data_IF_799189888328
#
_entry.id   IF_799189888328
#
_cell.length_a   1.000
_cell.length_b   1.000
_cell.length_c   1.000
_cell.angle_alpha   90.00
_cell.angle_beta   90.00
_cell.angle_gamma   90.00
#
_symmetry.space_group_name_H-M   'P 1'
#
loop_
_entity.id
_entity.type
_entity.pdbx_description
1 polymer ?
#
# COMPACT_ATOMS: atom_id res chain seq x y z
N UNK A 1 6.63 2.71 17.58
CA UNK A 1 7.30 1.85 16.66
C UNK A 1 8.36 0.58 17.33
N UNK A 2 9.25 1.10 17.37
CA UNK A 2 10.89 0.55 17.66
C UNK A 2 10.54 -0.03 19.26
N UNK A 3 9.92 0.14 20.28
CA UNK A 3 9.21 -0.49 21.19
C UNK A 3 8.41 -2.06 21.12
N UNK A 4 7.51 -1.47 20.17
CA UNK A 4 6.90 -2.65 19.93
C UNK A 4 7.45 -3.73 19.36
N UNK A 5 8.27 -3.58 18.43
CA UNK A 5 9.08 -4.93 17.57
C UNK A 5 9.78 -5.89 18.15
N UNK A 6 9.96 -5.46 20.08
CA UNK A 6 10.61 -6.16 20.89
C UNK A 6 9.95 -7.14 21.60
N UNK A 7 7.99 -6.99 21.57
CA UNK A 7 7.23 -7.47 22.12
C UNK A 7 6.92 -8.94 21.74
N UNK A 8 6.14 -9.85 22.83
CA UNK A 8 5.95 -11.20 21.85
C UNK A 8 5.17 -11.45 21.03
N UNK A 9 5.28 -12.20 19.71
CA UNK A 9 4.48 -11.42 18.47
C UNK A 9 2.85 -11.59 18.41
N UNK A 10 2.74 -11.91 19.55
CA UNK A 10 0.99 -11.87 19.75
C UNK A 10 0.46 -10.50 20.42
N UNK A 11 1.26 -9.89 21.21
CA UNK A 11 1.11 -8.51 21.85
C UNK A 11 1.62 -7.66 20.43
N UNK A 12 2.68 -7.87 19.44
CA UNK A 12 2.88 -7.11 18.51
C UNK A 12 1.70 -6.86 17.91
N UNK A 13 0.90 -8.28 17.34
CA UNK A 13 -0.13 -8.22 16.21
C UNK A 13 -1.24 -7.19 17.21
N UNK A 14 -1.54 -7.30 18.09
CA UNK A 14 -2.68 -6.69 18.88
C UNK A 14 -2.09 -4.84 18.84
N UNK A 15 -1.28 -4.49 19.61
CA UNK A 15 -0.48 -3.26 19.53
C UNK A 15 -1.06 -2.80 18.15
N UNK A 16 -0.11 -3.55 17.14
CA UNK A 16 -0.41 -3.38 16.02
C UNK A 16 -1.27 -2.44 15.10
N UNK A 17 -2.18 -3.70 15.38
CA UNK A 17 -4.01 -3.21 14.67
C UNK A 17 -4.97 -2.08 15.52
N UNK A 18 -4.47 -2.30 16.42
CA UNK A 18 -4.66 -0.84 17.98
C UNK A 18 -4.11 0.36 16.78
N UNK A 19 -2.58 0.82 16.55
CA UNK A 19 -2.38 1.74 16.03
C UNK A 19 -2.56 2.12 14.64
N UNK A 20 -2.93 0.97 14.23
CA UNK A 20 -3.35 1.12 12.93
C UNK A 20 -4.96 1.38 13.08
N UNK A 21 -5.91 1.30 14.16
CA UNK A 21 -7.33 1.19 13.90
C UNK A 21 -7.35 2.95 13.59
N UNK A 22 -6.99 3.26 14.76
CA UNK A 22 -7.14 5.08 14.61
C UNK A 22 -6.58 6.00 13.41
N UNK A 23 -6.19 5.43 12.45
CA UNK A 23 -5.66 5.60 11.15
C UNK A 23 -7.00 5.76 10.10
N UNK A 24 -7.16 4.05 10.21
CA UNK A 24 -8.00 3.07 9.79
C UNK A 24 -9.44 4.31 10.01
N UNK A 25 -10.05 4.44 10.89
CA UNK A 25 -11.04 5.35 11.46
C UNK A 25 -10.87 6.70 10.28
N UNK A 26 -9.94 7.20 10.76
CA UNK A 26 -9.56 8.44 10.03
C UNK A 26 -9.58 8.74 8.80
N UNK A 27 -9.38 7.67 7.91
CA UNK A 27 -9.21 7.70 7.25
C UNK A 27 -11.02 7.08 6.01
N UNK A 28 -11.77 6.34 6.54
CA UNK A 28 -13.24 5.98 6.28
C UNK A 28 -13.81 7.52 6.74
N UNK A 29 -13.58 8.54 7.93
CA UNK A 29 -14.09 9.46 7.82
C UNK A 29 -13.82 10.41 6.83
N UNK A 30 -13.25 10.26 6.20
CA UNK A 30 -12.68 11.31 5.14
C UNK A 30 -13.02 10.83 4.00
N UNK A 31 -13.40 9.58 3.67
CA UNK A 31 -13.94 9.04 2.47
C UNK A 31 -15.20 9.08 2.70
N UNK A 32 -16.09 9.10 3.57
CA UNK A 32 -17.52 9.22 3.71
C UNK A 32 -17.90 11.04 3.52
N UNK A 33 -16.93 11.65 4.29
CA UNK A 33 -17.09 13.45 3.31
C UNK A 33 -17.34 13.14 1.87
N UNK A 34 -18.72 14.33 2.29
CA UNK A 34 -18.89 14.52 0.48
C UNK A 34 -17.78 15.85 0.68
N UNK A 35 -17.81 16.35 -1.20
CA UNK A 35 -16.51 17.63 -1.14
C UNK A 35 -17.36 18.67 -0.56
N UNK A 36 -17.14 19.01 -0.11
CA UNK A 36 -18.10 20.31 0.87
C UNK A 36 -17.35 21.44 0.76
N UNK A 37 -17.47 22.52 -0.04
CA UNK A 37 -17.19 24.14 0.00
C UNK A 37 -15.90 24.26 0.42
N UNK A 38 -14.76 23.73 -0.02
CA UNK A 38 -13.40 24.13 -0.07
C UNK A 38 -12.33 23.51 0.94
N UNK A 39 -12.83 22.64 1.82
CA UNK A 39 -11.96 21.99 2.68
C UNK A 39 -11.39 20.51 2.07
N UNK A 40 -10.67 20.72 1.78
CA UNK A 40 -10.14 19.43 1.11
C UNK A 40 -10.10 18.15 2.37
N UNK A 41 -10.74 17.06 1.81
CA UNK A 41 -10.41 15.68 2.88
C UNK A 41 -8.70 15.25 2.39
N UNK A 42 -7.92 16.11 3.30
CA UNK A 42 -6.48 15.41 2.64
C UNK A 42 -5.83 13.92 3.79
N UNK A 43 -5.80 13.01 2.80
CA UNK A 43 -5.93 11.88 3.89
C UNK A 43 -4.37 11.71 4.01
N UNK A 44 -3.36 12.64 3.26
CA UNK A 44 -1.59 12.80 3.77
C UNK A 44 -1.15 12.00 5.53
N UNK A 45 -2.17 12.91 6.23
CA UNK A 45 -1.56 12.54 7.78
C UNK A 45 -1.87 11.30 8.29
N UNK A 46 -2.52 10.87 8.48
CA UNK A 46 -3.14 9.31 8.84
C UNK A 46 -2.23 8.44 7.13
N UNK A 47 -2.10 8.63 6.43
CA UNK A 47 -1.08 7.74 5.19
C UNK A 47 0.06 7.58 5.72
N UNK A 48 0.88 8.93 5.90
CA UNK A 48 2.01 8.92 6.65
C UNK A 48 2.44 8.46 7.74
N UNK A 49 1.20 8.15 8.89
CA UNK A 49 1.44 7.55 10.18
C UNK A 49 1.09 6.12 10.17
N UNK A 50 0.35 5.82 9.12
CA UNK A 50 0.49 4.04 8.84
C UNK A 50 1.94 4.12 8.33
N UNK A 51 2.57 4.51 7.24
CA UNK A 51 3.71 4.01 6.35
C UNK A 51 4.49 4.13 7.62
N UNK A 52 4.84 4.99 8.83
CA UNK A 52 5.48 5.09 9.67
C UNK A 52 5.57 3.96 10.63
N UNK A 53 4.46 3.49 10.92
CA UNK A 53 4.11 2.68 11.82
C UNK A 53 4.67 1.13 11.09
N UNK A 54 4.65 0.40 10.02
CA UNK A 54 5.06 -0.31 9.34
C UNK A 54 6.61 -0.60 8.76
N UNK A 55 7.04 0.81 8.60
CA UNK A 55 8.62 1.37 8.31
C UNK A 55 9.32 0.62 9.87
N UNK A 56 8.28 0.68 10.88
CA UNK A 56 9.48 0.56 12.16
C UNK A 56 9.27 -0.62 13.15
N UNK A 57 8.60 -1.62 12.65
CA UNK A 57 7.36 -2.48 13.03
C UNK A 57 8.13 -3.79 12.12
N UNK A 58 9.41 -3.96 12.49
CA UNK A 58 10.05 -5.02 11.86
C UNK A 58 10.74 -6.37 12.95
N UNK A 59 9.08 -7.24 13.41
CA UNK A 59 9.81 -8.21 14.37
C UNK A 59 10.70 -9.19 13.67
N UNK A 60 11.19 -9.74 14.91
CA UNK A 60 12.17 -11.13 14.35
C UNK A 60 10.83 -12.41 14.60
N UNK A 61 10.99 -12.84 12.87
CA UNK A 61 9.72 -14.15 12.70
C UNK A 61 10.72 -15.12 12.61
N UNK A 62 10.72 -16.41 13.35
CA UNK A 62 11.11 -17.65 13.69
C UNK A 62 10.22 -18.50 11.94
N UNK A 63 11.45 -19.17 11.18
CA UNK A 63 11.07 -20.18 10.19
C UNK A 63 10.05 -20.91 10.46
N UNK A 64 8.80 -20.62 10.07
CA UNK A 64 7.24 -21.34 10.05
C UNK A 64 6.25 -20.80 10.69
N UNK A 65 6.64 -19.25 11.21
CA UNK A 65 5.98 -18.57 12.30
C UNK A 65 4.98 -17.60 10.97
N UNK A 66 3.85 -17.53 11.34
CA UNK A 66 3.31 -16.11 10.52
C UNK A 66 3.55 -15.02 10.96
N UNK A 67 3.70 -13.91 10.19
CA UNK A 67 4.10 -12.72 10.15
C UNK A 67 3.04 -12.04 11.07
N UNK A 68 3.53 -11.15 12.37
CA UNK A 68 1.49 -10.55 13.38
C UNK A 68 1.66 -9.44 12.13
N UNK A 69 2.47 -8.80 11.46
CA UNK A 69 2.01 -7.93 10.71
C UNK A 69 0.81 -7.95 9.50
N UNK A 70 1.40 -9.35 9.58
CA UNK A 70 0.53 -9.81 8.01
C UNK A 70 -1.03 -9.91 8.24
N UNK A 71 -1.87 -9.93 8.64
CA UNK A 71 -3.08 -10.10 9.39
C UNK A 71 -3.87 -8.54 9.30
N UNK A 72 -3.15 -7.78 10.13
CA UNK A 72 -3.12 -6.11 10.09
C UNK A 72 -2.87 -5.52 8.18
N UNK A 73 -1.88 -6.08 7.91
CA UNK A 73 -1.94 -5.61 6.82
C UNK A 73 -3.38 -5.76 5.62
N UNK A 74 -3.94 -6.91 5.71
CA UNK A 74 -5.16 -7.57 5.43
C UNK A 74 -6.44 -6.76 5.73
N UNK A 75 -5.98 -6.75 6.99
CA UNK A 75 -7.66 -5.42 7.28
C UNK A 75 -7.74 -4.08 7.27
N UNK A 76 -6.41 -3.52 6.76
CA UNK A 76 -5.96 -2.07 6.48
C UNK A 76 -6.03 -1.81 4.99
N UNK A 77 -5.89 -2.62 4.05
CA UNK A 77 -5.76 -2.98 2.75
C UNK A 77 -7.25 -2.34 2.20
N UNK A 78 -8.23 -2.44 3.03
CA UNK A 78 -9.83 -2.30 1.36
C UNK A 78 -9.61 -0.59 1.61
N UNK A 79 -9.08 0.01 2.77
CA UNK A 79 -9.40 1.59 3.67
C UNK A 79 -8.31 2.42 2.50
N UNK A 80 -7.42 1.26 2.27
CA UNK A 80 -5.59 2.39 1.71
C UNK A 80 -6.43 1.91 0.10
N UNK A 81 -6.47 0.83 -0.43
CA UNK A 81 -7.40 1.24 -1.94
C UNK A 81 -8.07 1.86 -1.98
N UNK A 82 -9.12 1.67 -1.17
CA UNK A 82 -10.66 3.06 -1.35
C UNK A 82 -9.86 4.43 -1.65
N UNK A 83 -9.03 5.20 -0.36
CA UNK A 83 -8.13 5.92 -0.69
C UNK A 83 -7.58 6.60 -2.13
N UNK A 84 -6.48 5.11 -2.29
CA UNK A 84 -6.18 5.17 -3.72
C UNK A 84 -7.06 5.72 -5.08
N UNK A 85 -8.07 4.44 -4.63
CA UNK A 85 -9.08 5.14 -5.92
C UNK A 85 -9.39 6.64 -5.58
N UNK A 86 -9.85 7.14 -4.85
CA UNK A 86 -10.59 8.35 -4.26
C UNK A 86 -10.10 8.99 -4.86
N UNK A 87 -8.58 9.04 -4.60
CA UNK A 87 -7.45 10.38 -4.89
C UNK A 87 -6.81 10.03 -5.99
N UNK A 88 -6.99 8.92 -7.00
CA UNK A 88 -6.23 8.55 -7.85
C UNK A 88 -5.56 9.63 -9.37
N UNK A 89 -6.20 10.57 -8.89
CA UNK A 89 -5.49 11.89 -9.99
C UNK A 89 -4.63 12.56 -9.26
N UNK A 90 -4.33 12.63 -8.23
CA UNK A 90 -4.04 13.22 -7.15
C UNK A 90 -2.57 12.89 -6.78
N UNK A 91 -1.47 13.29 -7.95
CA UNK A 91 -0.06 12.85 -7.41
C UNK A 91 0.55 12.75 -6.42
N UNK A 92 0.28 13.63 -5.53
CA UNK A 92 0.91 14.12 -4.25
C UNK A 92 0.46 12.96 -2.96
N UNK A 93 -1.22 12.84 -3.24
CA UNK A 93 -1.54 11.41 -2.31
C UNK A 93 -1.46 10.36 -2.93
N UNK A 94 -1.06 10.30 -4.07
CA UNK A 94 -0.86 8.54 -4.71
C UNK A 94 0.42 8.28 -4.77
N UNK A 95 1.48 9.43 -4.54
CA UNK A 95 2.66 8.77 -3.61
C UNK A 95 2.76 8.69 -2.53
N UNK A 96 1.81 9.31 -1.55
CA UNK A 96 1.94 8.99 -0.12
C UNK A 96 1.51 7.64 0.53
N UNK A 97 0.08 7.03 -0.58
CA UNK A 97 -0.66 5.94 -0.64
C UNK A 97 0.53 4.84 -1.00
N UNK A 98 1.41 5.13 -2.58
CA UNK A 98 2.55 4.09 -2.30
C UNK A 98 3.47 4.14 -1.54
N UNK A 99 3.89 4.86 -0.70
CA UNK A 99 4.74 5.36 0.44
C UNK A 99 4.18 4.09 1.33
N UNK A 100 3.33 4.57 1.76
CA UNK A 100 2.63 3.38 3.00
C UNK A 100 2.81 2.34 2.39
N UNK A 101 2.09 1.70 1.00
CA UNK A 101 2.04 0.33 0.94
C UNK A 101 3.90 -0.10 0.46
N UNK A 102 4.52 0.25 0.14
CA UNK A 102 5.69 -0.10 0.04
C UNK A 102 6.53 -0.70 1.54
N UNK A 103 5.84 0.62 2.48
CA UNK A 103 6.73 -0.13 3.92
C UNK A 103 5.84 -0.60 4.23
N UNK A 104 4.29 -1.46 4.11
CA UNK A 104 4.03 -2.19 4.13
C UNK A 104 4.40 -3.70 4.06
N UNK A 105 4.66 -3.86 2.94
CA UNK A 105 5.15 -4.85 1.71
C UNK A 105 6.77 -4.95 2.50
N UNK A 106 7.32 -4.38 2.37
CA UNK A 106 9.03 -4.71 3.20
C UNK A 106 8.37 -4.83 4.33
N UNK A 107 7.73 -4.40 5.20
CA UNK A 107 7.68 -5.49 6.81
C UNK A 107 7.23 -6.51 6.84
N UNK A 108 6.29 -7.25 5.91
CA UNK A 108 5.83 -8.28 6.09
C UNK A 108 6.69 -9.30 4.80
N UNK A 109 7.24 -8.92 3.88
CA UNK A 109 8.04 -9.43 2.93
C UNK A 109 7.18 -10.72 1.92
N UNK A 110 7.27 -11.66 1.82
CA UNK A 110 6.53 -12.71 1.09
C UNK A 110 5.68 -13.02 1.44
N UNK A 111 5.16 -12.58 3.43
CA UNK A 111 3.85 -13.43 3.56
C UNK A 111 2.77 -12.10 3.31
N UNK A 112 2.93 -11.10 2.61
CA UNK A 112 2.03 -10.86 1.74
C UNK A 112 1.96 -10.86 0.53
N UNK A 113 1.74 -12.36 0.12
CA UNK A 113 1.71 -13.16 -1.47
C UNK A 113 0.03 -12.52 -1.08
N UNK A 114 -1.14 -12.34 -0.19
CA UNK A 114 -2.45 -12.34 -0.45
C UNK A 114 -2.86 -11.20 -0.93
N UNK A 115 -2.11 -9.90 -1.00
CA UNK A 115 -2.28 -8.49 -0.91
C UNK A 115 -1.58 -8.16 -2.66
N UNK A 116 -0.71 -9.06 -3.38
CA UNK A 116 -0.06 -8.80 -4.61
C UNK A 116 -0.87 -8.77 -6.04
N UNK A 117 -1.77 -9.56 -6.17
CA UNK A 117 -3.15 -9.28 -7.05
C UNK A 117 -3.71 -8.35 -7.03
N UNK A 118 -4.58 -8.26 -5.75
CA UNK A 118 -5.42 -7.42 -5.44
C UNK A 118 -4.56 -5.98 -5.87
N UNK A 119 -3.48 -5.63 -5.37
CA UNK A 119 -2.36 -4.52 -5.38
C UNK A 119 -2.09 -4.06 -7.01
N UNK A 120 -1.58 -5.34 -7.50
CA UNK A 120 -1.25 -5.21 -9.27
C UNK A 120 -1.73 -4.51 -10.08
N UNK A 121 -3.29 -5.20 -9.44
CA UNK A 121 -4.52 -4.70 -10.63
C UNK A 121 -4.99 -3.36 -10.34
N UNK A 122 -4.85 -3.25 -9.12
CA UNK A 122 -5.17 -1.80 -8.54
C UNK A 122 -3.94 -0.79 -8.97
N UNK A 123 -2.88 -1.29 -9.32
CA UNK A 123 -1.94 -0.36 -9.75
C UNK A 123 -2.13 -0.07 -11.70
N UNK A 124 -1.93 -1.00 -11.95
CA UNK A 124 -2.63 -1.36 -13.53
C UNK A 124 -3.43 -0.34 -13.97
N UNK A 125 -4.80 -0.57 -13.07
CA UNK A 125 -5.88 0.37 -13.44
C UNK A 125 -6.03 1.58 -13.12
N UNK A 126 -5.07 2.33 -12.58
CA UNK A 126 -5.22 3.23 -11.74
C UNK A 126 -3.65 3.85 -13.13
N UNK A 127 -2.75 3.53 -13.54
CA UNK A 127 -1.80 3.53 -14.22
C UNK A 127 -2.10 4.15 -15.83
N UNK A 128 -3.05 3.22 -16.17
CA UNK A 128 -3.96 3.58 -17.27
C UNK A 128 -4.57 4.72 -17.35
N UNK A 129 -5.39 5.06 -16.58
CA UNK A 129 -5.84 6.30 -16.36
C UNK A 129 -4.97 8.11 -15.68
N UNK A 130 -4.04 7.59 -15.23
CA UNK A 130 -3.03 8.57 -14.17
C UNK A 130 -1.74 7.64 -14.27
N UNK A 131 -0.33 8.49 -15.24
CA UNK A 131 0.67 7.69 -15.24
C UNK A 131 1.65 8.65 -13.79
N UNK A 132 1.18 8.32 -13.13
CA UNK A 132 2.34 8.68 -11.64
C UNK A 132 3.22 7.85 -11.26
N UNK A 133 4.61 8.29 -11.47
CA UNK A 133 5.58 7.13 -11.80
C UNK A 133 6.22 6.72 -10.34
N UNK A 134 5.44 6.71 -9.27
CA UNK A 134 5.78 6.12 -7.89
C UNK A 134 4.59 4.95 -7.82
N UNK A 135 3.57 4.52 -9.08
CA UNK A 135 3.41 2.90 -9.52
C UNK A 135 4.83 2.36 -9.96
N UNK A 136 5.73 2.83 -10.62
CA UNK A 136 6.74 1.96 -11.07
C UNK A 136 7.93 1.63 -10.25
N UNK A 137 8.04 3.10 -9.30
CA UNK A 137 9.04 2.52 -8.17
C UNK A 137 8.35 1.35 -7.30
N UNK A 138 7.07 1.29 -7.07
CA UNK A 138 6.31 0.41 -5.95
C UNK A 138 6.05 -0.85 -6.47
N UNK A 139 5.90 -1.21 -8.35
CA UNK A 139 6.43 -2.34 -8.48
C UNK A 139 7.91 -2.82 -8.57
N UNK A 140 8.54 -1.96 -9.00
CA UNK A 140 9.61 -2.68 -8.56
C UNK A 140 10.56 -3.05 -7.13
N UNK A 141 9.57 -2.28 -6.08
CA UNK A 141 9.98 -3.48 -4.56
C UNK A 141 8.83 -4.41 -5.36
N UNK A 142 7.66 -4.78 -5.33
CA UNK A 142 7.50 -6.10 -5.67
C UNK A 142 7.97 -6.63 -6.45
N UNK A 143 8.45 -6.76 -7.57
CA UNK A 143 9.60 -7.38 -8.29
C UNK A 143 10.76 -8.03 -7.49
N UNK A 144 11.69 -6.87 -6.43
CA UNK A 144 12.68 -7.27 -5.43
C UNK A 144 12.13 -8.50 -4.13
N UNK A 145 10.61 -8.02 -3.78
CA UNK A 145 10.18 -9.37 -2.94
C UNK A 145 9.84 -10.57 -3.45
N UNK A 146 9.06 -10.37 -4.44
CA UNK A 146 8.26 -11.53 -5.40
C UNK A 146 8.77 -11.87 -6.79
N UNK A 147 9.98 -11.28 -7.01
CA UNK A 147 9.69 -11.73 -8.19
C UNK A 147 10.35 -13.44 -8.99
N UNK A 148 10.96 -14.06 -7.75
CA UNK A 148 10.87 -15.10 -7.81
C UNK A 148 10.23 -16.18 -7.92
N UNK A 149 8.48 -15.71 -7.07
CA UNK A 149 7.68 -16.30 -7.10
C UNK A 149 6.75 -16.46 -8.19
N UNK A 150 6.58 -17.59 -9.15
CA UNK A 150 6.09 -17.42 -10.54
C UNK A 150 4.36 -17.18 -10.94
N UNK A 151 3.80 -16.88 -9.62
CA UNK A 151 2.71 -16.65 -9.79
C UNK A 151 2.20 -14.69 -10.05
N UNK A 152 3.51 -14.25 -9.76
CA UNK A 152 3.85 -12.89 -8.99
C UNK A 152 4.49 -12.05 -10.65
N UNK A 153 5.18 -12.42 -11.57
CA UNK A 153 6.08 -12.10 -12.52
C UNK A 153 5.07 -11.80 -14.03
N UNK A 154 3.38 -12.30 -14.17
CA UNK A 154 3.12 -11.86 -15.17
C UNK A 154 2.39 -10.68 -15.06
N UNK A 155 1.98 -10.56 -14.08
CA UNK A 155 0.77 -9.04 -13.43
C UNK A 155 1.98 -7.80 -13.19
N UNK A 156 3.40 -8.18 -13.01
CA UNK A 156 4.34 -7.46 -12.74
C UNK A 156 5.17 -7.13 -14.02
N UNK A 157 5.16 -7.77 -15.47
CA UNK A 157 5.56 -7.85 -16.43
C UNK A 157 4.57 -6.54 -17.28
N UNK A 158 2.92 -6.83 -17.46
CA UNK A 158 1.74 -6.38 -17.65
C UNK A 158 2.09 -5.00 -17.11
N UNK A 159 2.31 -4.82 -15.73
CA UNK A 159 2.87 -3.40 -15.64
C UNK A 159 3.89 -2.14 -16.05
N UNK A 160 4.89 -2.94 -16.35
CA UNK A 160 6.18 -2.38 -17.36
C UNK A 160 5.83 -2.34 -18.94
N UNK A 161 5.00 -3.05 -19.62
CA UNK A 161 4.36 -3.02 -20.20
C UNK A 161 3.67 -2.03 -20.99
N UNK A 162 2.54 -1.51 -19.76
CA UNK A 162 2.18 -0.57 -19.86
C UNK A 162 2.52 0.80 -20.02
N UNK A 163 3.79 0.70 -19.12
CA UNK A 163 5.05 2.38 -19.49
C UNK A 163 5.80 2.47 -20.40
N UNK A 164 5.74 1.67 -21.34
CA UNK A 164 6.95 1.13 -22.69
C UNK A 164 6.13 1.43 -23.71
N UNK A 165 4.15 1.69 -23.70
CA UNK A 165 3.85 1.57 -25.13
C UNK A 165 3.02 3.50 -24.52
N UNK A 166 4.10 4.62 -25.58
CA UNK A 166 3.89 5.29 -26.07
C UNK A 166 2.21 6.40 -25.93
N UNK A 167 1.93 6.99 -24.72
CA UNK A 167 0.46 7.22 -25.27
C UNK A 167 0.17 8.12 -26.42
N UNK A 168 -0.56 7.52 -27.07
CA UNK A 168 -1.18 7.76 -28.24
C UNK A 168 -1.26 9.14 -28.59
N UNK A 169 -0.73 9.65 -29.22
CA UNK A 169 -0.21 11.26 -29.51
C UNK A 169 -1.74 11.56 -30.13
N UNK A 170 -2.42 12.68 -29.07
CA UNK A 170 -3.65 13.02 -29.11
C UNK A 170 -3.48 14.24 -30.27
N UNK A 171 -4.11 13.92 -31.68
CA UNK A 171 -4.01 14.37 -33.21
C UNK A 171 -4.94 15.34 -32.89
N UNK A 172 -4.71 16.59 -32.96
CA UNK A 172 -6.01 17.77 -33.23
C UNK A 172 -7.07 18.06 -32.22
#
# INVERSE_FOLDING_TARGET
ALVLARLPLEKIAECLSELCAVQVLALKKLLSQEPSNGLSSDPTVPLDRLAVIFRHTNPIVENGQIHPCQKVIQEIWPVLSETLNKHSADNRIVERCCRCLRFAVRCVGKGSAALLQPLVTQMVSVYRAHQHSCFLYLGSILVDEYGMEEGCRQGLLDMLQVGLVPAPSCNS
#
